data_IF_756564448108
#
_entry.id   IF_756564448108
#
_cell.length_a   1.000
_cell.length_b   1.000
_cell.length_c   1.000
_cell.angle_alpha   90.00
_cell.angle_beta   90.00
_cell.angle_gamma   90.00
#
_symmetry.space_group_name_H-M   'P 1'
#
loop_
_entity.id
_entity.type
_entity.pdbx_description
1 polymer ?
#
# COMPACT_ATOMS: atom_id res chain seq x y z
N UNK A 1 74.68 29.93 16.86
CA UNK A 1 74.21 28.89 16.33
C UNK A 1 72.56 29.15 16.44
N UNK A 2 72.08 29.86 15.39
CA UNK A 2 71.03 30.91 15.49
C UNK A 2 69.45 29.64 16.14
N UNK A 3 69.33 30.17 16.93
CA UNK A 3 67.75 29.75 17.58
C UNK A 3 66.92 29.82 16.97
N UNK A 4 66.73 31.50 16.27
CA UNK A 4 65.73 31.85 15.59
C UNK A 4 65.39 30.28 14.18
N UNK A 5 66.41 29.87 14.04
CA UNK A 5 66.27 28.62 12.45
C UNK A 5 65.83 27.21 13.62
N UNK A 6 66.03 26.88 14.73
CA UNK A 6 65.03 25.87 15.32
C UNK A 6 63.83 26.25 15.60
N UNK A 7 63.60 27.24 16.23
CA UNK A 7 62.03 27.40 15.69
C UNK A 7 61.37 27.44 14.85
N UNK A 8 61.58 27.79 13.89
CA UNK A 8 60.88 28.07 12.60
C UNK A 8 61.15 26.29 12.14
N UNK A 9 61.92 25.65 11.89
CA UNK A 9 61.81 24.14 11.46
C UNK A 9 60.74 23.67 12.84
N UNK A 10 61.20 23.55 14.04
CA UNK A 10 59.81 23.07 14.96
C UNK A 10 58.31 23.69 14.42
N UNK A 11 58.12 24.53 14.48
CA UNK A 11 56.60 25.01 13.73
C UNK A 11 55.90 24.81 12.96
N UNK A 12 57.11 24.27 11.56
CA UNK A 12 56.94 23.50 10.59
C UNK A 12 56.53 22.45 10.57
N UNK A 13 56.76 21.52 11.37
CA UNK A 13 56.96 19.89 11.98
C UNK A 13 55.76 19.71 12.53
N UNK A 14 55.00 20.82 12.82
CA UNK A 14 53.49 20.51 14.22
C UNK A 14 52.46 21.22 13.10
N UNK A 15 52.55 21.65 12.44
CA UNK A 15 52.02 22.08 11.26
C UNK A 15 51.44 20.89 9.92
N UNK A 16 52.56 20.30 9.99
CA UNK A 16 52.26 18.68 9.05
C UNK A 16 51.67 18.00 9.54
N UNK A 17 51.99 17.34 11.19
CA UNK A 17 51.33 16.58 11.89
C UNK A 17 50.09 16.68 12.23
N UNK A 18 48.81 17.80 11.71
CA UNK A 18 47.46 18.41 12.15
C UNK A 18 46.69 17.89 11.03
N UNK A 19 46.95 17.35 9.96
CA UNK A 19 46.30 16.97 9.12
C UNK A 19 46.54 15.14 8.77
N UNK A 20 46.30 15.33 9.93
CA UNK A 20 45.30 13.27 10.28
C UNK A 20 43.90 13.81 9.84
N UNK A 21 43.34 13.88 8.62
CA UNK A 21 42.31 13.31 7.82
C UNK A 21 41.74 12.12 8.45
N UNK A 22 41.19 11.89 10.02
CA UNK A 22 40.50 10.81 10.59
C UNK A 22 39.31 10.43 9.14
N UNK A 23 39.27 9.33 8.44
CA UNK A 23 38.61 8.88 7.61
C UNK A 23 36.73 9.36 8.27
N UNK A 24 36.50 10.18 7.51
CA UNK A 24 34.61 10.63 7.73
C UNK A 24 34.22 9.19 7.80
N UNK A 25 33.86 8.19 9.24
CA UNK A 25 33.14 7.23 9.17
C UNK A 25 31.55 7.59 8.85
N UNK A 26 31.09 7.56 7.57
CA UNK A 26 29.87 7.50 7.23
C UNK A 26 29.67 6.83 8.03
N UNK A 27 28.98 7.01 9.18
CA UNK A 27 27.90 6.37 9.74
C UNK A 27 26.38 5.64 8.67
N UNK A 28 26.12 5.13 7.54
CA UNK A 28 25.83 4.70 7.05
C UNK A 28 24.59 4.63 8.19
N UNK A 29 23.40 5.37 7.80
CA UNK A 29 22.06 5.57 8.47
C UNK A 29 21.25 4.72 8.22
N UNK A 30 21.37 3.21 8.58
CA UNK A 30 20.63 2.04 8.34
C UNK A 30 19.20 2.13 8.65
N UNK A 31 18.48 2.46 7.67
CA UNK A 31 17.29 2.71 7.55
C UNK A 31 16.40 1.35 7.89
N UNK A 32 15.30 1.30 9.07
CA UNK A 32 15.40 0.24 9.55
C UNK A 32 13.89 -0.28 8.57
N UNK A 33 14.29 -1.51 7.84
CA UNK A 33 13.38 -2.14 7.07
C UNK A 33 12.54 -3.26 7.64
N UNK A 34 10.60 -3.01 7.36
CA UNK A 34 10.10 -3.89 7.66
C UNK A 34 9.70 -5.02 6.69
N UNK A 35 10.13 -6.44 6.49
CA UNK A 35 9.44 -7.57 5.65
C UNK A 35 8.19 -7.48 5.79
N UNK A 36 6.71 -6.97 4.92
CA UNK A 36 5.65 -7.25 4.84
C UNK A 36 5.31 -8.34 3.99
N UNK A 37 4.51 -9.60 4.35
CA UNK A 37 3.68 -10.42 3.91
C UNK A 37 2.08 -9.56 4.04
N UNK A 38 1.59 -9.50 2.59
CA UNK A 38 -0.06 -8.81 2.02
C UNK A 38 -0.69 -9.51 1.52
N UNK A 39 -1.49 -10.03 2.32
CA UNK A 39 -2.69 -10.96 1.74
C UNK A 39 -3.89 -10.01 1.06
N UNK A 40 -3.95 -10.56 0.12
CA UNK A 40 -5.06 -9.65 -0.76
C UNK A 40 -6.55 -9.76 0.18
N UNK A 41 -7.24 -9.58 -0.58
CA UNK A 41 -9.06 -9.55 0.59
C UNK A 41 -9.33 -10.81 0.26
N UNK A 42 -9.97 -11.30 1.16
CA UNK A 42 -10.66 -13.28 0.78
C UNK A 42 -12.10 -12.86 0.21
N UNK A 43 -12.16 -12.87 -1.40
CA UNK A 43 -13.51 -13.30 -2.52
C UNK A 43 -13.24 -15.26 -2.50
N UNK A 44 -14.49 -15.54 -2.47
CA UNK A 44 -14.61 -16.47 -2.32
C UNK A 44 -14.13 -17.65 -3.45
N UNK A 45 -13.46 -18.38 -3.66
CA UNK A 45 -13.22 -19.52 -4.28
C UNK A 45 -13.21 -19.71 -5.81
N UNK A 46 -12.33 -19.02 -6.55
CA UNK A 46 -12.09 -20.27 -7.64
C UNK A 46 -10.48 -19.81 -7.75
N UNK A 47 -9.65 -20.78 -8.45
CA UNK A 47 -8.32 -20.98 -8.94
C UNK A 47 -8.63 -20.21 -10.32
N UNK A 48 -8.62 -18.95 -10.70
CA UNK A 48 -8.35 -18.78 -12.43
C UNK A 48 -7.10 -18.19 -12.43
N UNK A 49 -7.03 -18.42 -13.29
CA UNK A 49 -5.02 -18.00 -14.22
C UNK A 49 -5.32 -16.41 -14.37
N UNK A 50 -6.12 -15.66 -14.16
CA UNK A 50 -6.01 -14.35 -14.79
C UNK A 50 -5.48 -13.35 -13.89
N UNK A 51 -4.80 -12.67 -13.77
CA UNK A 51 -4.32 -11.43 -13.06
C UNK A 51 -5.01 -10.42 -12.76
N UNK A 52 -5.51 -9.61 -11.90
CA UNK A 52 -5.75 -8.49 -11.77
C UNK A 52 -7.13 -8.49 -10.83
N UNK A 53 -7.69 -7.30 -10.69
CA UNK A 53 -9.10 -7.14 -10.30
C UNK A 53 -10.02 -7.82 -11.03
N UNK A 54 -10.09 -8.95 -11.63
CA UNK A 54 -11.06 -9.51 -12.80
C UNK A 54 -12.00 -9.78 -11.73
N UNK A 55 -13.20 -8.78 -12.26
CA UNK A 55 -14.67 -9.57 -12.62
C UNK A 55 -14.32 -10.30 -13.93
N UNK A 56 -13.59 -11.28 -13.23
CA UNK A 56 -14.07 -12.82 -14.34
C UNK A 56 -15.41 -12.93 -14.58
N UNK A 57 -15.97 -12.83 -15.70
CA UNK A 57 -17.86 -12.53 -15.10
C UNK A 57 -17.79 -14.17 -15.35
N UNK A 58 -17.52 -15.06 -14.62
CA UNK A 58 -18.01 -16.75 -14.27
C UNK A 58 -19.81 -15.85 -13.75
N UNK A 59 -20.46 -16.81 -13.58
CA UNK A 59 -21.88 -16.00 -13.18
C UNK A 59 -22.38 -15.36 -12.01
N UNK A 60 -21.59 -15.63 -10.86
CA UNK A 60 -21.68 -15.13 -9.59
C UNK A 60 -20.28 -15.21 -9.02
N UNK A 61 -19.23 -14.59 -9.02
CA UNK A 61 -17.73 -14.65 -8.37
C UNK A 61 -17.00 -13.59 -8.11
N UNK A 62 -15.95 -13.42 -7.38
CA UNK A 62 -15.60 -11.83 -7.21
C UNK A 62 -14.07 -12.29 -6.83
N UNK A 63 -13.13 -12.65 -7.64
CA UNK A 63 -11.50 -12.73 -6.99
C UNK A 63 -10.71 -11.43 -6.57
N UNK A 64 -9.73 -11.45 -6.07
CA UNK A 64 -8.93 -10.79 -5.54
C UNK A 64 -7.58 -11.37 -5.87
N UNK A 65 -6.69 -10.71 -6.31
CA UNK A 65 -4.98 -10.93 -6.20
C UNK A 65 -4.22 -9.66 -6.81
N UNK A 66 -3.45 -10.44 -6.12
CA UNK A 66 -2.00 -9.47 -6.41
C UNK A 66 -1.65 -9.05 -7.46
N UNK A 67 -0.62 -8.02 -8.27
CA UNK A 67 -0.46 -7.63 -9.40
C UNK A 67 0.88 -7.43 -9.74
N UNK A 68 1.71 -7.45 -10.68
CA UNK A 68 2.78 -6.38 -10.68
C UNK A 68 2.20 -4.97 -11.29
N UNK A 69 3.01 -3.62 -10.61
CA UNK A 69 2.46 -2.57 -10.43
C UNK A 69 1.07 -2.40 -9.44
N UNK A 70 1.12 -3.11 -9.29
CA UNK A 70 -0.44 -2.65 -7.76
C UNK A 70 0.81 -1.53 -6.95
N UNK A 71 0.36 -0.57 -6.38
CA UNK A 71 0.83 0.72 -5.61
C UNK A 71 0.32 0.38 -3.78
N UNK A 72 1.36 0.21 -3.13
CA UNK A 72 0.98 0.14 -1.83
C UNK A 72 1.14 1.47 -1.03
N UNK A 73 0.64 1.99 -0.90
CA UNK A 73 0.54 3.56 0.27
C UNK A 73 0.61 3.41 2.02
N UNK A 74 1.96 3.14 2.47
CA UNK A 74 2.06 3.18 3.94
C UNK A 74 1.55 4.06 4.85
N UNK A 75 1.24 4.04 6.04
CA UNK A 75 1.21 5.23 7.15
C UNK A 75 1.38 4.77 8.15
N UNK A 76 2.55 5.50 9.07
CA UNK A 76 3.13 4.85 10.32
C UNK A 76 2.41 5.60 11.63
N UNK A 77 1.83 4.83 12.63
CA UNK A 77 0.99 5.80 13.49
C UNK A 77 1.55 5.59 14.85
N UNK A 78 2.31 6.48 15.70
CA UNK A 78 2.98 6.47 16.69
C UNK A 78 2.62 7.20 17.78
N UNK A 79 1.66 7.23 18.78
CA UNK A 79 0.92 8.03 19.52
C UNK A 79 0.08 8.95 18.85
N UNK A 80 0.61 10.15 18.25
CA UNK A 80 -0.50 11.52 17.66
C UNK A 80 0.60 11.83 16.47
N UNK A 81 1.65 10.97 16.08
CA UNK A 81 1.73 11.36 14.92
C UNK A 81 1.39 10.31 13.84
N UNK A 82 1.50 10.52 12.74
CA UNK A 82 1.04 10.03 11.70
C UNK A 82 2.14 10.39 10.46
N UNK A 83 2.90 9.41 9.96
CA UNK A 83 4.08 9.50 9.33
C UNK A 83 3.55 8.97 7.88
N UNK A 84 3.74 9.31 6.68
CA UNK A 84 3.65 8.87 5.26
C UNK A 84 4.66 8.40 4.99
N UNK A 85 4.64 6.88 4.52
CA UNK A 85 5.94 5.96 4.03
C UNK A 85 6.30 6.52 2.65
N UNK A 86 7.23 5.36 2.25
CA UNK A 86 7.26 5.43 0.41
C UNK A 86 6.61 4.85 -0.15
N UNK A 87 5.49 5.13 -1.02
CA UNK A 87 4.47 4.33 -1.90
C UNK A 87 5.24 2.78 -2.36
N UNK A 88 4.94 1.48 -2.54
CA UNK A 88 5.47 0.54 -2.52
C UNK A 88 4.85 0.13 -3.92
N UNK A 89 5.46 -0.14 -5.83
CA UNK A 89 4.99 -0.92 -6.29
C UNK A 89 5.59 -2.37 -6.57
N UNK A 90 4.66 -3.17 -6.55
CA UNK A 90 4.97 -4.17 -6.21
C UNK A 90 5.23 -4.96 -7.88
N UNK A 91 7.28 -5.59 -8.19
CA UNK A 91 7.06 -6.36 -9.37
C UNK A 91 6.66 -8.23 -9.08
N UNK A 92 6.95 -8.38 -10.17
CA UNK A 92 6.40 -10.13 -10.01
C UNK A 92 7.45 -10.80 -8.79
N UNK A 93 8.63 -10.57 -8.74
CA UNK A 93 9.56 -11.02 -7.71
C UNK A 93 8.93 -10.84 -6.23
N UNK A 94 8.16 -9.88 -6.14
CA UNK A 94 6.83 -9.70 -4.77
C UNK A 94 5.65 -10.83 -4.79
N UNK A 95 6.01 -11.26 -5.84
CA UNK A 95 4.23 -12.28 -5.77
C UNK A 95 4.37 -13.28 -5.53
N UNK A 96 3.46 -13.78 -4.45
CA UNK A 96 3.44 -15.23 -4.64
C UNK A 96 3.03 -16.01 -6.05
N UNK A 97 3.40 -17.40 -6.22
CA UNK A 97 2.85 -18.45 -7.58
C UNK A 97 1.46 -18.16 -7.72
N UNK A 98 0.51 -18.34 -6.81
CA UNK A 98 -0.82 -17.80 -6.56
C UNK A 98 -1.13 -16.50 -6.72
N UNK A 99 -0.50 -15.43 -6.80
CA UNK A 99 -0.94 -13.98 -6.96
C UNK A 99 -1.78 -13.72 -5.32
N UNK A 100 -2.22 -14.98 -4.42
CA UNK A 100 -2.81 -14.36 -3.16
C UNK A 100 -1.90 -13.62 -2.23
N UNK A 101 -1.06 -13.80 -2.26
CA UNK A 101 0.46 -12.94 -1.39
C UNK A 101 1.19 -11.98 -1.78
N UNK A 102 1.98 -10.94 -1.37
CA UNK A 102 2.73 -10.09 -1.85
C UNK A 102 3.57 -9.90 -0.67
N UNK A 103 5.10 -10.30 -0.65
CA UNK A 103 5.77 -10.17 0.23
C UNK A 103 6.67 -9.00 -0.67
N UNK A 104 7.05 -7.72 0.31
CA UNK A 104 7.91 -6.85 0.16
C UNK A 104 8.26 -6.41 1.01
N UNK A 105 9.51 -4.78 1.18
CA UNK A 105 10.07 -4.38 2.13
C UNK A 105 9.65 -3.00 2.06
N UNK A 106 9.28 -2.60 3.21
CA UNK A 106 8.89 -1.10 3.75
C UNK A 106 10.00 -0.78 4.62
N UNK A 107 10.61 0.73 4.09
CA UNK A 107 11.37 1.81 5.05
C UNK A 107 10.42 2.15 6.12
N UNK A 108 11.22 2.31 7.24
CA UNK A 108 10.59 2.53 8.26
C UNK A 108 10.83 4.49 8.54
N UNK A 109 10.09 5.04 8.61
CA UNK A 109 10.97 6.92 7.97
C UNK A 109 11.25 6.84 9.56
N UNK A 110 12.34 8.05 9.65
CA UNK A 110 13.16 8.37 10.99
C UNK A 110 12.11 8.90 11.63
N UNK A 111 11.52 9.76 12.20
CA UNK A 111 9.93 9.76 12.51
C UNK A 111 9.46 8.89 13.22
N UNK A 112 9.73 7.59 13.45
CA UNK A 112 9.06 6.71 13.39
C UNK A 112 10.07 5.81 14.62
N UNK A 113 9.66 6.26 16.16
CA UNK A 113 10.64 5.00 16.87
C UNK A 113 10.71 3.85 17.12
N UNK A 114 11.42 3.09 16.38
CA UNK A 114 11.11 1.59 16.16
C UNK A 114 11.73 0.52 17.65
N UNK A 115 12.35 1.93 18.49
CA UNK A 115 12.41 0.91 19.79
C UNK A 115 10.79 0.96 20.28
N UNK A 116 10.17 1.42 20.14
CA UNK A 116 8.51 0.99 20.52
C UNK A 116 7.78 0.84 19.35
N UNK A 117 6.53 0.13 20.57
CA UNK A 117 5.03 -0.40 19.01
C UNK A 117 4.78 1.30 18.27
N UNK A 118 4.15 0.64 17.16
CA UNK A 118 4.02 1.43 15.96
C UNK A 118 2.95 1.03 15.44
N UNK A 119 1.46 1.12 14.91
CA UNK A 119 0.64 0.98 14.10
C UNK A 119 1.15 0.89 12.66
N UNK A 120 1.09 0.42 11.50
CA UNK A 120 1.83 0.76 9.91
C UNK A 120 0.53 0.43 9.47
N UNK A 121 -0.53 1.36 8.80
CA UNK A 121 -1.83 1.14 8.24
C UNK A 121 -1.21 1.35 6.98
N UNK A 122 -2.17 0.51 5.70
CA UNK A 122 -1.64 0.34 4.23
C UNK A 122 -2.71 0.92 3.24
N UNK A 123 -3.00 1.09 2.54
CA UNK A 123 -3.79 1.65 1.50
C UNK A 123 -3.43 1.27 0.00
N UNK A 124 -3.99 0.62 -0.64
CA UNK A 124 -4.19 0.40 -1.69
C UNK A 124 -5.60 0.68 -2.91
N UNK A 125 -5.19 1.14 -3.81
CA UNK A 125 -6.64 0.89 -4.77
C UNK A 125 -7.30 2.17 -4.88
N UNK A 126 -6.51 3.55 -4.56
CA UNK A 126 -7.31 4.58 -4.44
C UNK A 126 -6.31 5.90 -3.79
N UNK A 127 -6.48 6.82 -4.07
CA UNK A 127 -5.62 8.28 -3.41
C UNK A 127 -5.83 7.96 -1.69
N UNK A 128 -4.96 8.54 -1.10
CA UNK A 128 -5.21 8.80 0.48
C UNK A 128 -3.95 9.76 0.90
N UNK A 129 -4.41 10.67 1.87
CA UNK A 129 -4.04 11.81 2.65
C UNK A 129 -3.70 11.52 4.00
N UNK A 130 -2.80 12.34 4.45
CA UNK A 130 -3.25 12.69 5.95
C UNK A 130 -3.81 14.37 6.29
N UNK A 131 -5.05 14.08 6.64
CA UNK A 131 -5.60 15.39 7.05
C UNK A 131 -6.35 15.30 8.05
N UNK A 132 -6.27 16.39 8.99
CA UNK A 132 -7.21 16.59 10.67
C UNK A 132 -6.74 15.64 11.22
N UNK A 133 -5.71 15.16 11.41
CA UNK A 133 -4.71 14.20 12.41
C UNK A 133 -5.92 12.76 12.29
N UNK A 134 -5.77 12.27 10.70
CA UNK A 134 -6.58 11.00 10.57
C UNK A 134 -5.56 10.57 8.65
N UNK A 135 -5.72 9.49 8.60
CA UNK A 135 -5.47 8.92 7.15
C UNK A 135 -7.20 9.08 6.36
N UNK A 136 -7.19 9.70 5.89
CA UNK A 136 -8.54 9.59 4.54
C UNK A 136 -7.84 9.46 3.34
N UNK A 137 -9.14 8.37 3.18
CA UNK A 137 -8.81 7.42 1.77
C UNK A 137 -9.66 7.81 1.45
N UNK A 138 -9.87 8.60 -0.92
CA UNK A 138 -10.70 8.72 -1.13
C UNK A 138 -11.54 7.55 -1.84
N UNK A 139 -13.02 7.55 -1.67
CA UNK A 139 -13.88 6.45 -1.76
C UNK A 139 -14.60 6.96 -2.85
N UNK A 140 -15.14 6.20 -3.95
CA UNK A 140 -16.46 6.47 -5.03
C UNK A 140 -17.80 5.79 -4.41
N UNK A 141 -18.80 6.45 -4.22
CA UNK A 141 -20.20 5.94 -3.40
C UNK A 141 -20.67 5.73 -4.29
N UNK A 142 -20.57 4.80 -5.36
CA UNK A 142 -21.40 4.54 -6.67
C UNK A 142 -21.73 3.34 -6.82
N UNK A 143 -23.57 3.45 -6.71
CA UNK A 143 -24.34 2.16 -6.16
C UNK A 143 -24.07 1.21 -7.43
N UNK A 144 -24.09 1.46 -8.76
CA UNK A 144 -23.85 0.53 -9.78
C UNK A 144 -24.05 0.94 -11.07
N UNK A 145 -22.45 -0.01 -11.81
CA UNK A 145 -22.38 0.23 -12.79
C UNK A 145 -22.22 -1.17 -13.75
N UNK A 146 -23.13 -0.84 -14.71
CA UNK A 146 -23.09 -1.50 -15.76
C UNK A 146 -21.85 -1.86 -16.92
N UNK A 147 -21.43 -3.35 -16.21
CA UNK A 147 -20.35 -3.92 -16.82
C UNK A 147 -20.72 -5.30 -18.35
N UNK A 148 -21.16 -4.43 -19.12
CA UNK A 148 -21.59 -4.86 -20.11
C UNK A 148 -20.57 -4.58 -21.49
N UNK A 149 -19.74 -5.35 -22.12
CA UNK A 149 -19.48 -5.37 -23.44
C UNK A 149 -19.86 -4.41 -24.48
N UNK A 150 -20.27 -3.38 -24.15
CA UNK A 150 -21.16 -2.74 -25.45
C UNK A 150 -21.13 -1.31 -24.84
N UNK A 151 -20.91 -0.25 -25.48
CA UNK A 151 -20.69 1.08 -25.10
C UNK A 151 -20.25 1.41 -23.70
N UNK A 152 -19.12 1.85 -23.71
CA UNK A 152 -18.90 2.53 -22.48
C UNK A 152 -18.21 1.38 -21.39
N UNK A 153 -17.49 0.08 -21.88
CA UNK A 153 -16.78 -0.64 -20.66
C UNK A 153 -15.88 -0.18 -20.25
N UNK A 154 -16.23 -0.08 -18.50
CA UNK A 154 -15.66 0.00 -17.56
C UNK A 154 -14.96 -1.27 -17.11
N UNK A 155 -14.02 -1.24 -16.62
CA UNK A 155 -13.04 -2.05 -16.37
C UNK A 155 -13.11 -1.85 -14.83
N UNK A 156 -13.34 -3.19 -13.85
CA UNK A 156 -13.70 -2.95 -12.21
C UNK A 156 -11.83 -2.69 -11.84
N UNK A 157 -10.68 -2.73 -12.50
CA UNK A 157 -9.33 -2.19 -11.94
C UNK A 157 -9.52 -0.68 -12.23
N UNK A 158 -10.13 -0.27 -12.84
CA UNK A 158 -10.51 1.57 -13.44
C UNK A 158 -11.11 1.75 -12.21
N UNK A 159 -11.69 1.54 -11.17
CA UNK A 159 -12.56 2.55 -10.77
C UNK A 159 -11.90 1.97 -8.74
N UNK A 160 -12.33 2.95 -8.08
CA UNK A 160 -11.96 3.35 -6.84
C UNK A 160 -12.17 2.32 -5.81
N UNK A 161 -11.57 1.40 -5.76
CA UNK A 161 -12.18 0.36 -4.89
C UNK A 161 -10.55 0.40 -4.19
N UNK A 162 -10.50 1.39 -2.79
CA UNK A 162 -9.99 1.19 -1.97
C UNK A 162 -9.57 -0.19 -0.92
N UNK A 163 -8.84 -0.99 -1.05
CA UNK A 163 -8.92 -1.85 0.34
C UNK A 163 -7.47 -1.53 1.31
N UNK A 164 -7.51 -1.75 2.57
CA UNK A 164 -6.92 -1.29 3.68
C UNK A 164 -6.81 -2.08 4.69
N UNK A 165 -5.32 -2.58 5.10
CA UNK A 165 -4.92 -3.64 5.89
C UNK A 165 -4.48 -2.33 7.29
N UNK A 166 -3.81 -3.24 8.41
CA UNK A 166 -3.37 -2.50 9.42
C UNK A 166 -2.59 -3.81 10.08
N UNK A 167 -1.73 -3.77 10.84
CA UNK A 167 -0.64 -3.99 12.10
C UNK A 167 -0.57 -3.47 12.88
N UNK A 168 -0.37 -3.86 14.43
CA UNK A 168 0.38 -3.08 15.55
C UNK A 168 2.04 -4.17 15.22
N UNK A 169 3.18 -3.11 14.99
CA UNK A 169 4.30 -3.81 15.16
C UNK A 169 5.04 -3.69 16.26
N UNK A 170 5.41 -4.45 16.88
CA UNK A 170 5.82 -4.92 18.12
C UNK A 170 7.54 -4.54 18.25
N UNK A 171 8.32 -3.84 19.14
CA UNK A 171 9.56 -3.42 19.46
C UNK A 171 10.45 -4.59 18.67
N UNK A 172 11.33 -4.67 18.03
CA UNK A 172 12.44 -5.45 17.23
C UNK A 172 11.77 -6.59 16.50
N UNK A 173 10.92 -6.43 16.05
CA UNK A 173 10.14 -7.12 14.86
C UNK A 173 10.11 -6.95 13.89
N UNK A 174 11.01 -7.86 13.10
CA UNK A 174 11.55 -7.09 11.42
C UNK A 174 10.55 -7.61 10.69
N UNK A 175 9.11 -8.80 10.68
CA UNK A 175 8.29 -8.88 9.57
C UNK A 175 6.97 -8.78 10.05
N UNK A 176 6.12 -8.72 9.34
CA UNK A 176 4.82 -9.03 9.63
C UNK A 176 3.76 -9.04 8.62
N UNK A 177 2.64 -9.78 8.81
CA UNK A 177 1.50 -9.90 8.29
C UNK A 177 0.24 -9.01 8.23
N UNK A 178 0.07 -8.60 6.82
CA UNK A 178 -0.86 -7.42 6.80
C UNK A 178 -1.79 -8.05 5.84
N UNK A 179 -3.60 -8.59 6.14
CA UNK A 179 -4.70 -8.80 5.75
C UNK A 179 -5.42 -7.77 5.14
N UNK A 180 -5.32 -7.44 3.85
CA UNK A 180 -6.70 -6.24 3.74
C UNK A 180 -7.70 -6.75 3.47
N UNK A 181 -8.27 -5.61 3.46
CA UNK A 181 -10.42 -5.77 3.32
C UNK A 181 -10.77 -4.48 2.96
N UNK A 182 -11.58 -4.74 1.76
CA UNK A 182 -12.47 -3.47 1.33
C UNK A 182 -12.87 -2.72 2.51
N UNK A 183 -12.77 -1.05 2.19
CA UNK A 183 -13.53 -0.20 3.43
C UNK A 183 -15.22 0.10 2.66
N UNK A 184 -15.45 -0.88 1.42
CA UNK A 184 -16.92 -0.40 1.41
C UNK A 184 -17.62 -2.39 1.00
N UNK A 185 -18.64 -2.58 0.54
CA UNK A 185 -19.30 -3.47 0.25
C UNK A 185 -18.62 -3.46 -1.55
N UNK A 186 -18.38 -4.93 -2.16
CA UNK A 186 -18.77 -5.01 -3.81
C UNK A 186 -19.71 -6.11 -4.09
N UNK A 187 -20.55 -5.41 -4.17
CA UNK A 187 -22.05 -6.31 -5.16
C UNK A 187 -22.31 -6.56 -6.66
N UNK A 188 -22.11 -7.91 -6.82
CA UNK A 188 -22.76 -8.57 -7.77
C UNK A 188 -23.89 -8.35 -7.91
N UNK A 189 -24.58 -8.05 -9.55
CA UNK A 189 -26.08 -8.67 -9.53
C UNK A 189 -26.20 -9.05 -10.85
N UNK A 190 -26.41 -10.23 -11.00
CA UNK A 190 -26.85 -11.15 -12.60
C UNK A 190 -28.58 -10.81 -12.34
N UNK A 191 -28.81 -10.51 -13.75
CA UNK A 191 -29.84 -10.97 -14.06
C UNK A 191 -29.99 -11.69 -15.38
N UNK A 192 -30.79 -12.41 -15.43
CA UNK A 192 -31.56 -13.51 -16.50
C UNK A 192 -32.73 -13.05 -16.63
N UNK A 193 -32.56 -12.44 -18.36
CA UNK A 193 -34.04 -12.51 -19.68
C UNK A 193 -34.29 -13.56 -19.35
N UNK A 194 -35.17 -13.75 -18.87
CA UNK A 194 -36.64 -14.96 -19.16
C UNK A 194 -37.34 -14.96 -20.03
N UNK A 195 -37.30 -13.46 -20.78
CA UNK A 195 -38.35 -13.54 -21.95
C UNK A 195 -38.09 -13.82 -23.48
N UNK A 196 -39.13 -14.63 -24.21
CA UNK A 196 -38.69 -14.98 -25.55
C UNK A 196 -38.30 -13.47 -26.78
N UNK A 197 -38.11 -12.53 -25.88
CA UNK A 197 -37.61 -10.91 -26.40
C UNK A 197 -36.50 -10.60 -25.92
N UNK A 198 -36.02 -9.64 -26.54
CA UNK A 198 -34.74 -8.50 -26.01
C UNK A 198 -35.07 -7.28 -25.23
N UNK A 199 -34.47 -7.42 -23.85
CA UNK A 199 -34.68 -6.65 -23.12
C UNK A 199 -33.87 -5.87 -22.54
N UNK A 200 -33.40 -4.75 -23.03
CA UNK A 200 -32.48 -3.77 -22.73
C UNK A 200 -33.12 -2.76 -21.24
N UNK A 201 -31.47 -2.65 -20.55
CA UNK A 201 -31.89 -1.85 -19.56
C UNK A 201 -31.46 -0.53 -19.59
N UNK A 202 -31.80 0.15 -19.24
CA UNK A 202 -31.51 1.89 -18.87
C UNK A 202 -30.89 2.06 -17.78
N UNK A 203 -31.27 1.64 -16.54
CA UNK A 203 -30.74 2.14 -15.65
C UNK A 203 -31.07 1.34 -14.22
N UNK A 204 -30.46 1.56 -13.26
CA UNK A 204 -30.70 0.79 -12.00
C UNK A 204 -30.07 1.49 -10.92
N UNK A 205 -30.97 1.64 -10.26
CA UNK A 205 -31.13 2.19 -8.63
C UNK A 205 -31.26 1.46 -7.46
N UNK A 206 -30.25 1.94 -6.84
CA UNK A 206 -30.81 1.16 -5.21
C UNK A 206 -31.51 2.48 -4.30
N UNK A 207 -32.89 2.20 -4.30
CA UNK A 207 -33.83 2.75 -3.45
C UNK A 207 -33.85 2.23 -2.03
N UNK A 208 -33.35 3.24 -1.27
CA UNK A 208 -33.67 2.67 -0.30
C UNK A 208 -35.06 2.96 0.41
N UNK A 209 -35.76 1.84 0.87
CA UNK A 209 -37.19 1.70 1.49
C UNK A 209 -37.08 1.56 3.17
N UNK A 210 -37.90 2.72 3.93
CA UNK A 210 -37.84 1.97 5.22
C UNK A 210 -38.64 0.63 5.36
N UNK A 211 -37.70 0.14 6.36
CA UNK A 211 -38.76 -0.95 6.59
C UNK A 211 -40.40 -1.42 6.77
N UNK A 212 -40.89 0.37 7.39
CA UNK A 212 -42.30 0.51 7.92
C UNK A 212 -42.47 0.44 7.11
N UNK A 213 -42.81 1.07 5.28
CA UNK A 213 -43.29 0.91 4.05
C UNK A 213 -43.07 0.23 3.47
N UNK A 214 -42.81 -1.30 4.00
CA UNK A 214 -43.18 -2.56 2.97
C UNK A 214 -43.95 -3.75 3.69
#
# INVERSE_FOLDING_TARGET
>A
MNYKLFIFFAAVALIVASCTQEPLVELQQIVPVLTVTAAAPNGNNAPSSDTRLALTMGETAISTLWKEGDKIKPYFVQGTAIVEGTEITLTDEHLSDNKKNATFNIAVPDDINTANPYTLYCVHGSSSQIARGKILVDFSYTPFFPFSGGYGSVSPDTYYTPITASAEIAFGVPTTSLTFNYLGAMQIICFKNAAGAEVAYTEMELVQVNPADA
#
